data_IF_393373511510
#
_entry.id   IF_393373511510
#
_cell.length_a   1.000
_cell.length_b   1.000
_cell.length_c   1.000
_cell.angle_alpha   90.00
_cell.angle_beta   90.00
_cell.angle_gamma   90.00
#
_symmetry.space_group_name_H-M   'P 1'
#
loop_
_entity.id
_entity.type
_entity.pdbx_description
1 polymer ?
#
# COMPACT_ATOMS: atom_id res chain seq x y z
N UNK A 1 -13.77 0.42 -27.48
CA UNK A 1 -14.28 1.67 -27.54
C UNK A 1 -13.18 2.34 -27.79
N UNK A 2 -13.00 3.37 -28.47
CA UNK A 2 -11.78 4.30 -28.56
C UNK A 2 -12.07 5.14 -27.44
N UNK A 3 -10.83 4.86 -26.61
CA UNK A 3 -10.76 5.70 -25.20
C UNK A 3 -10.94 7.06 -25.41
N UNK A 4 -10.98 7.70 -24.93
CA UNK A 4 -10.66 9.34 -24.63
C UNK A 4 -9.27 9.44 -24.79
N UNK A 5 -9.05 10.81 -25.05
CA UNK A 5 -7.49 11.00 -25.18
C UNK A 5 -6.89 10.87 -23.75
N UNK A 6 -7.49 11.74 -22.97
CA UNK A 6 -7.22 11.36 -21.62
C UNK A 6 -7.17 10.01 -21.27
N UNK A 7 -7.87 8.84 -21.85
CA UNK A 7 -7.63 7.18 -21.26
C UNK A 7 -7.07 6.93 -22.00
N UNK A 8 -6.07 7.20 -23.27
CA UNK A 8 -4.75 6.62 -24.27
C UNK A 8 -3.98 7.61 -23.35
N UNK A 9 -3.47 8.50 -22.75
CA UNK A 9 -2.79 9.08 -21.89
C UNK A 9 -2.43 8.42 -20.38
N UNK A 10 -3.60 7.77 -19.83
CA UNK A 10 -3.68 7.40 -18.52
C UNK A 10 -2.60 5.95 -18.81
N UNK A 11 -3.53 5.25 -19.80
CA UNK A 11 -2.83 4.42 -20.18
C UNK A 11 -0.87 3.70 -19.97
N UNK A 12 -0.79 5.34 -20.74
CA UNK A 12 0.93 5.59 -20.84
C UNK A 12 1.74 6.59 -19.57
N UNK A 13 0.51 6.13 -18.24
CA UNK A 13 1.46 6.79 -16.88
C UNK A 13 1.18 8.31 -16.79
N UNK A 14 0.44 9.12 -18.24
CA UNK A 14 0.07 10.55 -18.03
C UNK A 14 -0.69 10.85 -17.14
N UNK A 15 -0.70 11.38 -15.99
CA UNK A 15 -1.97 12.35 -15.26
C UNK A 15 -2.40 13.68 -16.41
N UNK A 16 -3.77 13.28 -16.42
CA UNK A 16 -4.32 14.64 -17.14
C UNK A 16 -5.36 15.36 -16.29
N UNK A 17 -6.00 16.44 -16.93
CA UNK A 17 -6.58 17.58 -16.51
C UNK A 17 -7.87 17.83 -16.94
N UNK A 18 -8.97 16.82 -16.45
CA UNK A 18 -10.55 16.61 -16.79
C UNK A 18 -11.54 17.51 -16.50
N UNK A 19 -12.76 18.03 -17.06
CA UNK A 19 -13.79 18.96 -16.35
C UNK A 19 -14.68 18.06 -16.31
N UNK A 20 -14.67 17.76 -14.97
CA UNK A 20 -16.06 16.77 -14.58
C UNK A 20 -16.21 17.60 -13.33
N UNK A 21 -17.57 18.25 -13.13
CA UNK A 21 -17.95 19.03 -11.61
C UNK A 21 -16.87 19.83 -10.81
N UNK A 22 -15.99 20.73 -11.79
CA UNK A 22 -15.06 21.02 -12.14
C UNK A 22 -13.68 20.42 -12.66
N UNK A 23 -12.53 21.19 -12.53
CA UNK A 23 -11.13 20.74 -12.89
C UNK A 23 -10.73 20.01 -11.98
N UNK A 24 -10.44 18.02 -12.07
CA UNK A 24 -9.83 18.06 -11.50
C UNK A 24 -8.90 16.89 -12.63
N UNK A 25 -7.72 16.51 -11.47
CA UNK A 25 -7.00 15.39 -12.31
C UNK A 25 -7.66 14.29 -12.42
N UNK A 26 -7.08 13.21 -13.05
CA UNK A 26 -7.78 12.52 -13.93
C UNK A 26 -6.24 11.28 -14.27
N UNK A 27 -6.49 10.28 -13.27
CA UNK A 27 -4.80 9.33 -13.08
C UNK A 27 -4.18 9.39 -12.26
N UNK A 28 -3.27 8.24 -11.91
CA UNK A 28 -2.46 8.07 -10.51
C UNK A 28 -1.14 6.99 -10.85
N UNK A 29 -1.54 6.80 -11.84
CA UNK A 29 -0.18 6.01 -12.36
C UNK A 29 0.87 6.57 -12.82
N UNK A 30 2.27 6.23 -12.70
CA UNK A 30 3.37 6.43 -12.39
C UNK A 30 4.14 5.83 -13.59
N UNK A 31 4.82 6.80 -14.08
CA UNK A 31 6.21 5.70 -15.66
C UNK A 31 6.88 4.93 -15.02
N UNK A 32 6.75 4.14 -14.24
CA UNK A 32 7.52 2.98 -13.76
C UNK A 32 7.61 1.60 -14.52
N UNK A 33 8.51 1.16 -15.03
CA UNK A 33 8.59 -0.52 -15.03
C UNK A 33 8.47 -1.77 -14.41
N UNK A 34 8.28 -1.01 -12.76
CA UNK A 34 7.81 -1.91 -11.87
C UNK A 34 6.57 -1.65 -11.82
N UNK A 35 6.01 -2.91 -11.85
CA UNK A 35 4.32 -3.10 -11.79
C UNK A 35 3.83 -2.67 -10.37
N UNK A 36 4.86 -2.90 -9.47
CA UNK A 36 4.58 -3.26 -7.43
C UNK A 36 4.28 -1.37 -7.57
N UNK A 37 5.01 -0.43 -8.07
CA UNK A 37 5.59 0.85 -8.43
C UNK A 37 4.02 1.77 -9.34
N UNK A 38 3.54 1.14 -9.80
CA UNK A 38 2.73 1.27 -11.15
C UNK A 38 1.52 2.57 -10.28
N UNK A 39 1.31 2.87 -8.99
CA UNK A 39 0.46 3.67 -8.47
C UNK A 39 1.33 4.98 -7.96
N UNK A 40 1.15 6.32 -8.00
CA UNK A 40 1.86 7.49 -7.57
C UNK A 40 1.80 6.73 -6.03
N UNK A 41 0.65 6.39 -4.94
CA UNK A 41 -0.19 6.22 -3.64
C UNK A 41 1.17 5.23 -3.21
N UNK A 42 1.29 4.04 -3.93
CA UNK A 42 2.59 3.00 -3.49
C UNK A 42 4.07 3.23 -3.05
N UNK A 43 4.71 4.53 -4.25
CA UNK A 43 5.52 4.94 -4.31
C UNK A 43 5.80 5.96 -3.17
N UNK A 44 5.27 6.86 -2.81
CA UNK A 44 4.60 7.71 -2.08
C UNK A 44 4.59 7.02 -0.58
N UNK A 45 4.10 5.81 -0.45
CA UNK A 45 4.19 5.11 0.74
C UNK A 45 5.35 4.31 1.10
N UNK A 46 5.86 3.94 0.04
CA UNK A 46 6.93 3.42 -0.23
C UNK A 46 8.57 4.62 0.43
N UNK A 47 8.57 5.51 -0.51
CA UNK A 47 9.58 6.23 0.32
C UNK A 47 9.19 7.17 1.57
N UNK A 48 7.75 7.31 2.12
CA UNK A 48 7.48 7.96 3.56
C UNK A 48 7.67 6.86 4.34
N UNK A 49 7.80 5.77 4.89
CA UNK A 49 8.11 4.78 5.37
C UNK A 49 9.51 4.34 5.53
N UNK A 50 10.23 4.81 4.20
CA UNK A 50 11.66 4.50 4.56
C UNK A 50 12.22 5.39 5.46
N UNK A 51 11.95 6.72 4.72
CA UNK A 51 12.30 7.90 5.53
C UNK A 51 12.05 8.33 7.26
N UNK A 52 10.45 7.70 7.39
CA UNK A 52 9.99 7.32 8.85
C UNK A 52 10.76 6.69 9.39
N UNK A 53 11.22 5.24 9.38
CA UNK A 53 11.67 4.53 9.91
C UNK A 53 13.85 4.47 10.42
N UNK A 54 14.08 5.14 8.90
CA UNK A 54 15.35 6.08 9.27
C UNK A 54 15.73 6.94 9.76
N UNK A 55 14.90 8.07 10.05
CA UNK A 55 14.54 9.34 10.95
C UNK A 55 14.35 8.82 12.89
N UNK A 56 13.71 7.59 12.81
CA UNK A 56 13.24 7.27 14.17
C UNK A 56 14.29 6.22 14.61
N UNK A 57 15.26 5.66 14.11
CA UNK A 57 16.00 4.68 14.07
C UNK A 57 17.89 5.34 14.20
N UNK A 58 17.76 6.60 13.99
CA UNK A 58 18.99 7.03 14.15
C UNK A 58 19.66 7.25 15.47
N UNK A 59 18.65 6.91 16.61
CA UNK A 59 19.32 6.81 18.13
C UNK A 59 20.30 5.72 18.17
N UNK A 60 20.22 4.79 17.29
CA UNK A 60 20.53 3.54 17.56
C UNK A 60 22.04 3.19 16.67
N UNK A 61 22.52 4.64 15.99
CA UNK A 61 23.62 4.67 15.25
C UNK A 61 24.72 4.58 16.38
N UNK A 62 25.63 4.10 16.10
CA UNK A 62 27.29 3.81 16.73
C UNK A 62 26.48 3.35 18.27
N UNK A 63 25.87 2.52 18.44
CA UNK A 63 25.43 1.55 19.79
C UNK A 63 25.99 0.48 19.09
N UNK A 64 26.77 -0.45 19.97
CA UNK A 64 27.16 -1.58 20.34
C UNK A 64 26.17 -2.94 19.93
N UNK A 65 26.31 -3.67 18.71
CA UNK A 65 24.98 -4.23 18.15
C UNK A 65 25.01 -5.60 19.29
N UNK A 66 23.98 -5.46 20.12
CA UNK A 66 23.41 -6.42 21.08
C UNK A 66 22.17 -7.06 21.04
N UNK A 67 21.78 -8.28 21.82
CA UNK A 67 20.23 -9.03 21.01
C UNK A 67 19.48 -8.15 21.87
N UNK A 68 19.48 -7.43 22.74
CA UNK A 68 18.62 -6.34 23.22
C UNK A 68 18.50 -5.12 22.00
N UNK A 69 19.48 -4.16 21.55
CA UNK A 69 19.24 -3.62 20.59
C UNK A 69 18.92 -3.58 19.33
N UNK A 70 19.11 -5.61 18.81
CA UNK A 70 18.10 -5.86 17.40
C UNK A 70 16.68 -5.76 18.10
N UNK A 71 16.42 -6.34 19.11
CA UNK A 71 14.93 -6.32 19.76
C UNK A 71 14.21 -5.57 19.90
N UNK A 72 14.78 -4.20 20.39
CA UNK A 72 14.25 -3.02 20.58
C UNK A 72 14.14 -2.44 19.54
N UNK A 73 14.78 -2.14 18.46
CA UNK A 73 14.49 -2.18 16.72
C UNK A 73 13.32 -2.52 16.27
N UNK A 74 13.43 -3.75 16.30
CA UNK A 74 12.36 -4.95 15.71
C UNK A 74 10.94 -4.65 16.70
N UNK A 75 11.13 -4.14 17.67
CA UNK A 75 9.92 -3.72 18.64
C UNK A 75 9.53 -2.22 18.30
N UNK A 76 10.52 -1.82 17.95
CA UNK A 76 9.61 -0.22 17.89
C UNK A 76 9.11 0.37 16.32
N UNK A 77 10.40 -0.79 15.12
CA UNK A 77 9.13 -1.03 14.35
C UNK A 77 7.99 -0.92 13.97
N UNK A 78 7.78 -2.52 14.88
CA UNK A 78 6.74 -3.06 14.59
C UNK A 78 5.27 -2.30 15.44
N UNK A 79 5.74 -1.73 16.24
CA UNK A 79 4.94 -0.23 17.20
C UNK A 79 4.68 0.41 16.06
N UNK A 80 5.61 0.78 15.12
CA UNK A 80 5.08 2.13 14.28
C UNK A 80 3.82 1.43 13.01
N UNK A 81 4.90 0.38 12.59
CA UNK A 81 3.52 -0.61 11.69
C UNK A 81 1.91 -0.68 12.57
N UNK A 82 2.04 -1.15 13.71
CA UNK A 82 0.32 -1.02 14.03
C UNK A 82 -0.16 0.26 14.31
N UNK A 83 0.66 1.29 14.48
CA UNK A 83 -0.47 2.60 14.60
C UNK A 83 -0.48 3.19 13.56
N UNK A 84 0.28 2.89 11.84
CA UNK A 84 0.14 3.33 10.79
C UNK A 84 -1.05 2.42 10.14
N UNK A 85 -1.35 0.82 10.68
CA UNK A 85 -2.54 0.11 10.15
C UNK A 85 -3.68 0.54 10.94
N UNK A 86 -3.86 1.08 12.54
CA UNK A 86 -4.91 1.60 12.56
C UNK A 86 -5.47 2.66 12.17
N UNK A 87 -4.45 3.70 11.83
CA UNK A 87 -5.36 5.04 11.24
C UNK A 87 -5.62 4.62 9.59
N UNK A 88 -5.14 3.26 9.45
CA UNK A 88 -5.65 3.38 7.57
C UNK A 88 -4.67 3.36 6.70
N UNK A 89 -3.24 4.32 6.97
CA UNK A 89 -2.24 4.31 5.91
C UNK A 89 -1.46 3.50 5.12
N UNK A 90 -1.71 1.91 5.95
CA UNK A 90 -1.02 0.79 5.08
C UNK A 90 -2.67 -0.46 5.54
N UNK A 91 -1.66 -1.15 4.83
CA UNK A 91 -3.47 -2.88 4.99
C UNK A 91 -2.54 -3.27 5.96
N UNK A 92 -1.29 -3.48 6.09
CA UNK A 92 -0.63 -4.07 6.79
C UNK A 92 0.68 -4.21 6.83
N UNK A 93 1.60 -4.39 7.66
CA UNK A 93 3.13 -4.56 7.50
C UNK A 93 4.00 -5.36 8.95
N UNK A 94 5.14 -6.10 8.52
CA UNK A 94 5.69 -6.81 9.58
C UNK A 94 7.16 -6.24 9.66
N UNK A 95 8.00 -6.59 10.65
CA UNK A 95 9.40 -6.15 10.85
C UNK A 95 9.93 -7.56 11.60
N UNK A 96 11.09 -8.21 10.69
CA UNK A 96 11.75 -9.12 11.62
C UNK A 96 13.31 -9.16 11.49
N UNK A 97 13.85 -9.75 12.37
CA UNK A 97 15.51 -10.00 11.97
C UNK A 97 15.32 -11.29 11.18
N UNK A 98 16.63 -11.35 10.20
CA UNK A 98 16.53 -12.51 9.25
C UNK A 98 18.10 -13.03 10.16
N UNK A 99 18.57 -14.62 10.06
CA UNK A 99 20.19 -14.64 10.33
C UNK A 99 20.23 -15.15 9.21
N UNK A 100 19.96 -15.23 7.62
CA UNK A 100 20.10 -15.33 6.57
C UNK A 100 20.27 -14.04 6.01
N UNK A 101 20.21 -12.96 6.33
CA UNK A 101 20.62 -11.84 5.78
C UNK A 101 21.79 -10.97 7.05
N UNK A 102 22.27 -11.82 7.99
CA UNK A 102 22.81 -11.24 9.20
C UNK A 102 24.06 -12.04 9.11
N UNK A 103 25.19 -12.52 8.83
CA UNK A 103 25.99 -13.34 8.94
C UNK A 103 27.20 -13.15 9.24
N UNK A 104 28.19 -13.75 10.22
CA UNK A 104 28.80 -13.16 11.41
C UNK A 104 30.05 -12.32 10.65
N UNK A 105 30.12 -11.99 9.11
CA UNK A 105 31.35 -11.61 8.79
C UNK A 105 30.46 -10.08 8.50
N UNK A 106 29.17 -10.08 8.26
CA UNK A 106 28.61 -8.73 7.89
C UNK A 106 28.64 -8.04 9.27
N UNK A 107 28.41 -8.77 10.20
CA UNK A 107 27.87 -8.40 11.78
C UNK A 107 29.46 -7.79 12.17
N UNK A 108 30.53 -8.87 11.99
CA UNK A 108 32.21 -8.24 12.80
C UNK A 108 31.82 -7.25 11.78
N UNK A 109 31.79 -6.36 10.96
CA UNK A 109 31.75 -5.22 9.73
C UNK A 109 30.92 -4.43 10.42
N UNK A 110 30.00 -4.38 11.28
CA UNK A 110 28.92 -3.73 12.04
C UNK A 110 28.19 -3.40 11.44
N UNK A 111 27.85 -4.33 10.54
CA UNK A 111 26.75 -3.85 9.56
C UNK A 111 25.51 -4.81 10.02
N UNK A 112 23.90 -4.04 10.35
CA UNK A 112 23.36 -4.88 10.39
C UNK A 112 21.55 -4.18 9.98
N UNK A 113 20.97 -5.71 9.35
CA UNK A 113 20.33 -5.68 7.96
C UNK A 113 18.66 -5.85 8.75
N UNK A 114 17.89 -5.58 8.78
CA UNK A 114 16.55 -5.61 9.38
C UNK A 114 15.32 -5.41 7.84
N UNK A 115 14.90 -6.66 8.48
CA UNK A 115 13.81 -6.82 6.94
C UNK A 115 12.57 -6.51 6.89
N UNK A 116 11.59 -5.58 6.70
CA UNK A 116 10.08 -5.29 6.73
C UNK A 116 10.00 -5.49 5.37
N UNK A 117 8.40 -5.79 5.36
CA UNK A 117 7.29 -6.27 4.23
C UNK A 117 6.04 -5.53 4.85
N UNK A 118 5.15 -4.99 3.67
CA UNK A 118 4.47 -3.83 3.90
C UNK A 118 3.57 -3.93 2.60
N UNK A 119 2.39 -3.43 2.84
CA UNK A 119 1.07 -3.63 1.88
C UNK A 119 0.34 -2.24 1.90
N UNK A 120 1.00 -1.53 0.81
CA UNK A 120 0.23 0.26 0.62
C UNK A 120 -1.39 -0.09 0.42
N UNK A 121 -1.72 0.85 0.57
CA UNK A 121 -3.56 0.58 0.71
C UNK A 121 -3.77 0.53 -0.93
N UNK A 122 -4.56 0.17 -1.65
CA UNK A 122 -4.82 -0.06 -2.83
C UNK A 122 -5.65 1.08 -3.36
N UNK A 123 -5.48 1.96 -4.75
CA UNK A 123 -6.47 2.99 -5.08
C UNK A 123 -7.48 2.28 -5.87
N UNK A 124 -8.74 2.57 -5.73
CA UNK A 124 -9.94 2.18 -6.72
C UNK A 124 -9.78 2.90 -8.26
N UNK A 125 -8.75 2.72 -8.54
CA UNK A 125 -9.12 2.61 -10.21
C UNK A 125 -10.45 2.80 -11.04
N UNK A 126 -10.92 1.30 -10.59
CA UNK A 126 -12.06 1.18 -12.10
C UNK A 126 -12.79 0.28 -10.79
N UNK A 127 -14.12 0.63 -11.05
CA UNK A 127 -15.45 0.35 -10.54
C UNK A 127 -16.11 -0.14 -11.70
N UNK A 128 -16.45 -1.58 -11.59
CA UNK A 128 -17.11 -2.39 -13.10
C UNK A 128 -18.43 -2.63 -11.75
N UNK A 129 -19.51 -2.08 -12.46
CA UNK A 129 -21.27 -2.24 -12.04
C UNK A 129 -21.45 -3.26 -12.46
N UNK A 130 -21.32 -4.70 -12.24
CA UNK A 130 -22.31 -5.90 -12.89
C UNK A 130 -23.47 -5.92 -13.01
N UNK A 131 -24.49 -5.37 -13.36
CA UNK A 131 -26.09 -5.17 -13.78
C UNK A 131 -26.24 -7.05 -13.72
N UNK A 132 -27.10 -7.90 -13.51
CA UNK A 132 -28.45 -8.67 -13.59
C UNK A 132 -28.97 -8.98 -13.37
N UNK A 133 -30.11 -9.01 -14.57
CA UNK A 133 -31.93 -9.30 -14.68
C UNK A 133 -31.93 -10.23 -14.18
N UNK A 134 -33.10 -10.12 -12.89
CA UNK A 134 -33.66 -11.88 -12.17
C UNK A 134 -35.11 -11.85 -11.88
N UNK A 135 -35.60 -13.01 -12.41
CA UNK A 135 -37.22 -13.39 -12.06
C UNK A 135 -37.25 -13.60 -10.50
N UNK A 136 -35.68 -13.76 -9.70
CA UNK A 136 -36.00 -14.10 -8.13
C UNK A 136 -37.29 -13.43 -7.76
N UNK A 137 -37.31 -12.35 -7.53
CA UNK A 137 -38.34 -11.58 -6.82
C UNK A 137 -39.45 -11.46 -7.35
N UNK A 138 -39.92 -11.99 -8.44
CA UNK A 138 -41.14 -12.04 -8.87
C UNK A 138 -41.95 -13.22 -8.17
N UNK A 139 -41.35 -14.88 -7.70
CA UNK A 139 -41.98 -15.40 -6.87
C UNK A 139 -42.45 -14.87 -5.13
N UNK A 140 -42.34 -14.09 -4.95
CA UNK A 140 -42.58 -13.07 -3.41
C UNK A 140 -43.33 -12.41 -3.52
N UNK A 141 -43.70 -11.52 -4.99
CA UNK A 141 -44.36 -11.09 -5.22
C UNK A 141 -45.97 -11.11 -5.32
N UNK A 142 -45.96 -12.50 -5.85
CA UNK A 142 -46.92 -13.68 -5.87
C UNK A 142 -47.37 -13.93 -4.29
N UNK A 143 -46.85 -14.36 -3.14
CA UNK A 143 -46.65 -14.82 -2.22
C UNK A 143 -47.07 -13.31 -1.40
N UNK A 144 -46.83 -11.79 -1.40
CA UNK A 144 -47.22 -10.58 -1.20
C UNK A 144 -49.09 -9.75 -1.43
N UNK A 145 -49.38 -10.77 -2.79
CA UNK A 145 -50.40 -10.25 -3.03
C UNK A 145 -51.50 -11.18 -2.14
N UNK A 146 -51.08 -12.63 -1.76
CA UNK A 146 -52.13 -13.49 -0.96
C UNK A 146 -51.59 -13.06 1.00
N UNK A 147 -51.31 -12.91 1.36
CA UNK A 147 -50.86 -12.17 2.63
C UNK A 147 -51.36 -11.39 3.32
N UNK A 148 -53.08 -11.07 2.65
CA UNK A 148 -53.73 -10.30 3.53
C UNK A 148 -54.84 -10.82 4.55
#
# INVERSE_FOLDING_TARGET
>A
ESGTDADLLNESGVTTLIRRDGFRFWGNRTCSDDPLFLFENYTRTAQVLADTMAEAHMWAVDKPITATLIRDIVDGINAKFRELKTNGYIVDATCWFSEESNDAETLKAGKLYIDYDYTPVPPLENLTLRQRITDKYLANLVTSVNSN
#
